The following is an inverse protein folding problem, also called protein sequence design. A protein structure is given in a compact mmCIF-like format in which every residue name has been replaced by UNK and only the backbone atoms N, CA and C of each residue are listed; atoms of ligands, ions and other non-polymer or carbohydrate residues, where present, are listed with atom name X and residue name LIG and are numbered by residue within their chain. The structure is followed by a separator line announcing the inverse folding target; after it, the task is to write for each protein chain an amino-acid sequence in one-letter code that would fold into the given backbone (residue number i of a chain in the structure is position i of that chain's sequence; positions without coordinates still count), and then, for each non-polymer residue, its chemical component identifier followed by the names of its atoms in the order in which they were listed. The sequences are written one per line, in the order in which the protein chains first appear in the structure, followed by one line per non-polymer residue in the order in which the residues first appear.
data_IF_238058856617
#
_entry.id   IF_238058856617
#
_cell.length_a   1.000
_cell.length_b   1.000
_cell.length_c   1.000
_cell.angle_alpha   90.00
_cell.angle_beta   90.00
_cell.angle_gamma   90.00
#
_symmetry.space_group_name_H-M   'P 1'
#
loop_
_entity.id
_entity.type
_entity.pdbx_description
1 polymer ?
#
# COMPACT_ATOMS: atom_id res chain seq x y z
N UNK A 1 28.50 -14.85 -8.45
CA UNK A 1 29.88 -16.14 -8.85
C UNK A 1 30.12 -16.92 -7.16
N UNK A 2 29.34 -17.45 -6.86
CA UNK A 2 29.77 -18.51 -6.31
C UNK A 2 28.61 -19.45 -5.54
N UNK A 3 28.56 -20.73 -6.21
CA UNK A 3 27.62 -21.39 -6.36
C UNK A 3 28.05 -23.18 -5.34
N UNK A 4 26.81 -23.65 -4.58
CA UNK A 4 26.97 -25.16 -4.93
C UNK A 4 27.38 -25.72 -3.18
N UNK A 5 26.50 -25.99 -2.24
CA UNK A 5 26.27 -27.51 -2.11
C UNK A 5 25.40 -27.02 -0.95
N UNK A 6 24.18 -27.84 -0.09
CA UNK A 6 23.80 -28.80 0.41
C UNK A 6 22.28 -29.34 0.26
N UNK A 7 22.49 -30.18 -0.68
CA UNK A 7 21.25 -31.20 -0.93
C UNK A 7 21.15 -32.80 0.03
N UNK A 8 20.70 -32.13 1.65
CA UNK A 8 20.68 -33.61 2.26
C UNK A 8 20.13 -33.97 3.55
N UNK A 9 19.26 -33.36 3.67
CA UNK A 9 17.92 -32.87 4.92
C UNK A 9 16.71 -32.98 4.37
N UNK A 10 16.10 -32.99 2.93
CA UNK A 10 14.79 -33.39 3.04
C UNK A 10 13.81 -34.20 2.06
N UNK A 11 14.19 -35.40 3.29
CA UNK A 11 13.23 -36.77 2.70
C UNK A 11 12.93 -37.42 4.02
N UNK A 12 12.83 -36.98 5.20
CA UNK A 12 11.99 -37.59 6.26
C UNK A 12 11.00 -37.11 7.01
N UNK A 13 10.30 -35.89 6.72
CA UNK A 13 9.16 -34.83 7.03
C UNK A 13 8.10 -35.38 6.14
N UNK A 14 7.94 -35.73 5.24
CA UNK A 14 7.05 -36.05 4.06
C UNK A 14 5.86 -37.30 4.20
N UNK A 15 5.80 -38.20 4.96
CA UNK A 15 5.09 -39.55 5.65
C UNK A 15 4.48 -39.54 6.67
N UNK A 16 4.59 -38.16 7.72
CA UNK A 16 4.19 -38.45 9.29
C UNK A 16 2.77 -37.41 9.22
N UNK A 17 2.09 -36.46 8.40
CA UNK A 17 1.20 -35.65 8.14
C UNK A 17 -0.32 -35.53 7.82
N UNK A 18 -0.25 -37.33 7.15
CA UNK A 18 -1.12 -38.18 5.93
C UNK A 18 -2.32 -38.66 6.48
N UNK A 19 -2.53 -39.01 7.92
CA UNK A 19 -3.65 -39.84 8.70
C UNK A 19 -4.00 -38.87 9.98
N UNK A 20 -4.46 -37.50 9.62
CA UNK A 20 -5.46 -36.94 10.57
C UNK A 20 -6.31 -36.18 10.59
N UNK A 21 -6.87 -35.90 9.16
CA UNK A 21 -7.92 -35.38 8.74
C UNK A 21 -9.19 -35.78 8.15
N UNK A 22 -9.48 -37.23 8.64
CA UNK A 22 -10.95 -37.75 8.00
C UNK A 22 -12.29 -37.43 9.22
N UNK A 23 -12.75 -36.05 8.84
CA UNK A 23 -13.80 -35.67 9.39
C UNK A 23 -14.47 -34.67 8.28
N UNK A 24 -15.66 -35.15 7.55
CA UNK A 24 -16.43 -34.31 6.31
C UNK A 24 -16.74 -33.01 7.33
N UNK A 25 -16.74 -31.80 6.59
CA UNK A 25 -17.85 -30.44 7.40
C UNK A 25 -18.90 -30.70 6.71
N UNK A 26 -19.66 -30.79 7.43
CA UNK A 26 -21.43 -30.24 7.24
C UNK A 26 -21.51 -28.85 6.63
N UNK A 27 -21.66 -28.76 5.60
CA UNK A 27 -22.04 -27.57 5.37
C UNK A 27 -23.65 -26.37 5.82
N UNK A 28 -22.71 -25.91 6.78
CA UNK A 28 -23.47 -24.35 7.38
C UNK A 28 -23.43 -23.13 6.75
N UNK A 29 -24.26 -22.93 5.65
CA UNK A 29 -24.34 -21.69 4.80
C UNK A 29 -24.18 -20.04 6.11
N UNK A 30 -23.05 -19.82 6.05
CA UNK A 30 -23.25 -18.41 6.64
C UNK A 30 -23.18 -17.47 4.92
N UNK A 31 -24.38 -16.69 4.92
CA UNK A 31 -24.43 -15.49 3.86
C UNK A 31 -23.49 -14.32 3.74
N UNK A 32 -22.97 -13.83 5.19
CA UNK A 32 -22.16 -12.84 4.82
C UNK A 32 -20.40 -13.15 5.18
N UNK A 33 -19.95 -14.12 5.13
CA UNK A 33 -18.52 -14.20 5.25
C UNK A 33 -17.74 -14.41 4.15
N UNK A 34 -18.51 -13.71 3.08
CA UNK A 34 -18.03 -13.52 1.64
C UNK A 34 -17.44 -12.01 1.56
N UNK A 35 -17.87 -10.87 1.83
CA UNK A 35 -16.77 -9.53 2.09
C UNK A 35 -16.09 -9.47 3.24
N UNK A 36 -16.10 -10.50 4.31
CA UNK A 36 -15.19 -10.60 5.71
C UNK A 36 -13.38 -10.57 4.81
N UNK A 37 -13.29 -11.45 3.99
CA UNK A 37 -12.08 -12.29 3.01
C UNK A 37 -11.34 -10.89 3.18
N UNK A 38 -11.73 -10.55 1.51
CA UNK A 38 -11.16 -9.01 1.52
C UNK A 38 -10.59 -8.13 2.18
N UNK A 39 -11.87 -7.86 3.06
CA UNK A 39 -11.65 -6.70 3.87
C UNK A 39 -10.87 -6.62 4.88
N UNK A 40 -10.41 -8.21 5.29
CA UNK A 40 -9.27 -8.44 6.21
C UNK A 40 -7.56 -8.17 5.57
N UNK A 41 -8.00 -8.15 4.57
CA UNK A 41 -6.75 -7.45 3.80
C UNK A 41 -6.80 -6.14 3.35
N UNK A 42 -7.70 -5.14 3.93
CA UNK A 42 -8.02 -4.18 3.94
C UNK A 42 -6.65 -3.43 4.59
N UNK A 43 -5.69 -2.71 3.95
CA UNK A 43 -4.86 -1.47 4.02
C UNK A 43 -4.91 -0.44 5.27
N UNK A 44 -4.19 -0.59 5.96
CA UNK A 44 -4.13 0.72 6.70
C UNK A 44 -4.74 1.58 5.84
N UNK A 45 -5.00 2.93 6.61
CA UNK A 45 -5.61 4.25 6.06
C UNK A 45 -5.19 5.17 7.23
N UNK A 46 -3.75 6.21 6.68
CA UNK A 46 -3.80 7.57 7.83
C UNK A 46 -4.53 8.71 7.38
N UNK A 47 -5.47 9.18 8.20
CA UNK A 47 -5.70 10.61 7.71
C UNK A 47 -5.74 11.97 8.12
N UNK A 48 -4.81 12.81 7.22
CA UNK A 48 -4.23 13.63 6.84
C UNK A 48 -5.44 14.61 7.01
N UNK A 49 -5.15 15.68 8.54
CA UNK A 49 -5.67 16.92 8.34
C UNK A 49 -5.73 18.05 7.63
N UNK A 50 -6.24 18.52 6.91
CA UNK A 50 -5.73 20.02 6.42
C UNK A 50 -5.77 21.07 7.70
N UNK A 51 -4.78 21.71 7.42
CA UNK A 51 -3.91 22.99 7.88
C UNK A 51 -4.11 24.14 7.47
N UNK A 52 -4.68 25.49 7.83
CA UNK A 52 -4.78 26.41 6.82
C UNK A 52 -3.49 27.38 7.06
N UNK A 53 -2.19 27.13 8.35
CA UNK A 53 -1.00 27.91 8.02
C UNK A 53 0.01 26.67 8.02
N UNK A 54 0.78 26.57 6.78
CA UNK A 54 1.68 26.29 6.07
C UNK A 54 2.70 25.73 7.25
N UNK A 55 3.31 24.93 7.53
CA UNK A 55 4.53 24.78 8.65
C UNK A 55 5.53 24.90 7.90
N UNK A 56 6.76 25.58 9.04
CA UNK A 56 7.95 25.75 8.70
C UNK A 56 8.65 24.08 8.81
N UNK A 57 9.42 24.07 8.30
CA UNK A 57 10.14 22.68 8.23
C UNK A 57 11.65 22.97 8.87
N UNK A 58 11.64 22.45 10.02
CA UNK A 58 13.00 22.84 10.58
C UNK A 58 13.34 21.35 11.69
N UNK A 59 12.85 20.45 11.21
CA UNK A 59 13.01 19.22 12.17
C UNK A 59 13.00 19.26 13.43
N UNK A 60 11.65 20.27 13.64
CA UNK A 60 11.20 20.10 15.09
C UNK A 60 9.98 19.88 14.82
N UNK A 61 9.79 18.27 15.37
CA UNK A 61 7.92 17.61 15.31
C UNK A 61 7.65 17.78 16.58
N UNK A 62 7.97 19.19 17.52
CA UNK A 62 7.55 18.86 19.17
C UNK A 62 6.61 20.26 19.05
N UNK A 63 6.66 21.33 17.83
CA UNK A 63 5.95 22.60 17.72
C UNK A 63 4.19 22.08 17.80
N UNK A 64 3.51 23.57 18.49
CA UNK A 64 2.26 23.25 18.30
C UNK A 64 1.41 22.70 17.73
N UNK A 65 1.93 22.82 16.20
CA UNK A 65 1.35 22.52 14.94
C UNK A 65 0.91 20.92 15.09
N UNK A 66 2.16 20.31 15.11
CA UNK A 66 1.84 18.78 15.04
C UNK A 66 1.48 18.37 16.68
N UNK A 67 1.51 18.76 17.57
CA UNK A 67 0.89 18.47 18.78
C UNK A 67 -0.49 17.82 18.52
N UNK A 68 -1.33 18.74 17.82
CA UNK A 68 -2.80 18.13 17.94
C UNK A 68 -2.93 17.25 16.65
N UNK A 69 -1.75 17.09 16.07
CA UNK A 69 -2.12 15.83 14.72
C UNK A 69 -1.25 14.40 15.40
N UNK A 70 -2.60 13.23 15.35
CA UNK A 70 -2.22 11.93 15.97
C UNK A 70 -1.30 11.29 15.33
N UNK A 71 -0.47 10.43 15.97
CA UNK A 71 0.44 9.81 15.29
C UNK A 71 -0.05 8.19 14.81
N UNK A 72 0.65 7.89 13.81
CA UNK A 72 0.54 6.58 13.16
C UNK A 72 0.48 5.36 13.87
N UNK A 73 0.13 4.33 13.49
CA UNK A 73 0.92 3.17 14.43
C UNK A 73 2.00 2.71 14.24
N UNK A 74 2.58 2.18 14.74
CA UNK A 74 4.14 1.88 15.05
C UNK A 74 4.09 1.00 13.50
N UNK A 75 5.32 1.64 12.51
CA UNK A 75 5.70 0.87 11.82
C UNK A 75 6.40 -0.65 12.36
N UNK A 76 6.40 -1.50 11.44
CA UNK A 76 6.37 -3.09 12.25
C UNK A 76 7.50 -3.88 10.59
N UNK A 77 7.60 -4.92 10.80
CA UNK A 77 8.52 -5.69 9.48
C UNK A 77 7.53 -5.91 8.45
N UNK A 78 8.54 -5.86 7.59
CA UNK A 78 7.93 -5.39 6.18
C UNK A 78 7.28 -6.15 5.68
N UNK A 79 7.79 -7.78 6.18
CA UNK A 79 6.47 -9.17 5.84
C UNK A 79 5.20 -8.83 6.79
N UNK A 80 5.38 -8.43 7.72
CA UNK A 80 4.12 -8.06 8.65
C UNK A 80 4.45 -9.49 9.66
N UNK A 81 5.38 -9.97 10.09
CA UNK A 81 5.80 -10.77 11.01
C UNK A 81 6.37 -10.30 12.62
N UNK A 82 5.31 -9.90 12.98
CA UNK A 82 5.88 -8.62 14.26
C UNK A 82 5.60 -9.48 15.64
N UNK A 83 5.92 -10.72 15.30
CA UNK A 83 5.80 -11.80 16.95
C UNK A 83 6.78 -11.38 17.64
N UNK A 84 6.96 -11.50 19.02
CA UNK A 84 7.64 -11.88 20.23
C UNK A 84 9.30 -12.96 19.42
N UNK A 85 9.52 -12.47 19.15
CA UNK A 85 10.83 -13.47 19.41
C UNK A 85 10.99 -13.15 17.39
N UNK A 86 10.26 -13.16 16.70
CA UNK A 86 10.11 -12.81 15.01
C UNK A 86 11.29 -11.20 14.88
N UNK A 87 11.13 -10.80 13.61
CA UNK A 87 11.78 -10.00 13.15
C UNK A 87 11.61 -8.50 13.39
N UNK A 88 10.41 -8.27 14.28
CA UNK A 88 9.53 -7.44 14.40
C UNK A 88 10.38 -6.01 15.46
N UNK A 89 9.95 -5.08 14.84
CA UNK A 89 10.64 -3.74 15.85
C UNK A 89 10.48 -3.94 17.42
N UNK A 90 11.96 -3.70 18.16
CA UNK A 90 11.94 -3.77 19.54
C UNK A 90 11.14 -2.02 19.94
N UNK A 91 10.51 -1.94 21.27
CA UNK A 91 10.21 -0.83 21.98
C UNK A 91 10.98 0.40 21.56
N UNK A 92 12.14 -0.33 21.81
CA UNK A 92 14.12 0.42 21.59
C UNK A 92 13.83 1.20 20.45
N UNK A 93 13.40 0.70 19.33
CA UNK A 93 13.87 0.56 18.08
C UNK A 93 12.65 1.55 17.38
N UNK A 94 11.34 1.81 18.15
CA UNK A 94 9.74 1.99 17.62
C UNK A 94 10.05 3.65 16.42
N UNK A 95 9.11 3.22 15.84
CA UNK A 95 9.33 4.33 14.62
C UNK A 95 7.79 4.78 13.99
N UNK A 96 7.57 5.71 14.47
CA UNK A 96 5.68 6.76 13.92
C UNK A 96 6.26 7.50 13.28
N UNK A 97 4.93 8.20 12.60
CA UNK A 97 4.72 9.62 11.91
C UNK A 97 3.54 9.95 12.00
N UNK A 98 3.19 11.60 11.53
CA UNK A 98 2.43 12.34 11.81
C UNK A 98 2.20 12.57 10.32
N UNK A 99 0.61 12.80 9.65
CA UNK A 99 0.75 13.71 8.27
C UNK A 99 -0.50 14.74 8.29
N UNK A 100 0.02 15.76 7.46
CA UNK A 100 -1.06 16.98 7.72
C UNK A 100 -1.02 17.35 6.07
N UNK A 101 -1.79 18.01 5.73
CA UNK A 101 -1.94 18.42 4.20
C UNK A 101 -2.46 19.96 4.43
N UNK A 102 -1.95 20.23 3.08
CA UNK A 102 -2.46 21.89 2.36
C UNK A 102 -3.09 22.27 1.04
N UNK A 103 -3.20 23.07 0.45
CA UNK A 103 -3.32 23.24 -0.73
C UNK A 103 -2.26 22.76 -1.83
N UNK A 104 -0.91 23.02 -0.81
CA UNK A 104 0.82 23.38 -1.91
C UNK A 104 1.57 21.72 -1.43
N UNK A 105 1.15 21.35 -0.29
CA UNK A 105 1.66 20.16 0.56
C UNK A 105 1.09 19.04 1.00
N UNK A 106 1.45 17.56 1.19
CA UNK A 106 1.39 16.89 1.75
C UNK A 106 2.57 17.27 2.78
N UNK A 107 2.44 17.38 4.16
CA UNK A 107 3.25 17.18 5.33
C UNK A 107 3.32 15.69 6.16
N UNK A 108 4.60 15.52 6.40
CA UNK A 108 5.17 14.25 7.04
C UNK A 108 6.00 14.75 8.15
N UNK A 109 5.86 14.14 9.41
CA UNK A 109 6.95 14.13 10.36
C UNK A 109 6.71 12.77 11.09
N UNK A 110 8.26 12.26 11.32
CA UNK A 110 8.58 11.42 11.71
C UNK A 110 9.64 11.26 12.98
N UNK A 111 9.52 10.37 13.83
CA UNK A 111 10.14 10.00 14.96
C UNK A 111 10.92 8.51 15.08
N UNK A 112 12.17 7.96 14.96
CA UNK A 112 12.64 7.05 14.67
C UNK A 112 13.38 6.90 16.36
N UNK A 113 13.49 5.91 17.19
CA UNK A 113 14.51 5.22 17.80
C UNK A 113 15.02 4.10 17.56
N UNK A 114 16.45 4.30 17.83
CA UNK A 114 17.14 3.10 17.95
C UNK A 114 18.24 3.24 18.98
N UNK A 115 18.20 1.43 19.36
CA UNK A 115 19.03 0.87 19.93
C UNK A 115 20.62 0.63 19.62
N UNK A 116 20.79 1.27 18.26
CA UNK A 116 21.97 1.20 17.23
C UNK A 116 21.97 2.74 16.73
N UNK A 117 23.58 2.35 16.36
CA UNK A 117 24.13 3.55 15.78
C UNK A 117 23.27 4.38 14.50
N UNK A 118 23.48 5.18 14.55
CA UNK A 118 22.71 6.34 13.81
C UNK A 118 23.62 6.27 12.49
N UNK A 119 23.58 5.98 11.17
CA UNK A 119 24.82 5.82 9.80
C UNK A 119 24.14 7.27 8.56
N UNK A 120 25.42 7.67 8.77
CA UNK A 120 24.79 8.91 7.58
C UNK A 120 26.34 8.78 6.67
N UNK A 121 26.76 8.28 5.97
CA UNK A 121 27.85 8.56 5.08
C UNK A 121 27.52 9.43 3.99
N UNK A 122 26.62 9.23 3.00
CA UNK A 122 26.56 10.06 1.99
C UNK A 122 25.88 11.43 2.35
N UNK A 123 26.20 12.52 1.39
CA UNK A 123 25.77 13.94 1.67
C UNK A 123 25.92 14.64 0.73
N UNK A 124 25.34 14.47 -0.60
CA UNK A 124 24.92 14.97 -1.98
C UNK A 124 23.35 14.11 -2.12
N UNK A 125 23.14 14.93 -2.37
CA UNK A 125 21.39 15.43 -3.09
C UNK A 125 21.51 14.09 -4.07
N UNK A 126 20.36 12.84 -4.13
CA UNK A 126 20.54 11.31 -4.91
C UNK A 126 21.80 10.76 -4.47
N UNK A 127 22.42 10.54 -3.48
CA UNK A 127 23.14 9.85 -2.92
C UNK A 127 22.38 8.55 -3.15
N UNK A 128 23.04 7.13 -3.14
CA UNK A 128 21.91 6.03 -2.96
C UNK A 128 22.24 6.09 -1.83
N UNK A 129 21.91 6.32 -0.57
CA UNK A 129 21.40 6.72 1.08
C UNK A 129 20.89 4.85 1.52
N UNK A 130 19.88 4.43 0.65
CA UNK A 130 18.92 3.33 1.06
C UNK A 130 19.91 2.15 0.99
N UNK A 131 21.51 2.23 0.34
CA UNK A 131 22.64 0.94 0.45
C UNK A 131 23.39 0.99 2.17
N UNK A 132 22.87 1.94 2.76
CA UNK A 132 24.26 1.87 3.33
C UNK A 132 23.75 2.90 5.05
N UNK A 133 23.31 3.85 4.90
CA UNK A 133 22.55 5.15 5.70
C UNK A 133 21.32 4.48 6.36
N UNK A 134 21.25 5.26 7.57
CA UNK A 134 19.83 5.25 8.37
C UNK A 134 19.13 6.18 7.49
N UNK A 135 17.96 5.23 6.91
CA UNK A 135 16.95 5.72 6.06
C UNK A 135 15.28 5.85 6.48
N UNK A 136 14.82 6.79 6.33
CA UNK A 136 13.18 7.40 6.13
C UNK A 136 13.02 7.32 4.78
N UNK A 137 12.20 6.57 4.22
CA UNK A 137 11.42 6.39 2.98
C UNK A 137 9.96 7.07 2.56
N UNK A 138 9.27 7.69 1.75
CA UNK A 138 7.99 7.75 1.77
C UNK A 138 7.88 7.22 0.28
N UNK A 139 6.61 6.79 0.21
CA UNK A 139 6.05 6.04 -1.14
C UNK A 139 4.61 6.62 -1.51
N UNK A 140 4.62 7.50 -2.57
CA UNK A 140 3.25 7.73 -3.44
C UNK A 140 2.76 7.31 -4.33
N UNK A 141 1.46 6.75 -4.58
CA UNK A 141 1.42 6.29 -5.57
C UNK A 141 -0.64 7.41 -5.85
N UNK A 142 -0.13 8.28 -6.60
CA UNK A 142 -1.73 9.33 -6.01
C UNK A 142 -2.65 8.80 -7.57
N UNK A 143 -2.17 8.17 -8.01
CA UNK A 143 -3.22 7.67 -9.53
C UNK A 143 -4.15 6.74 -8.87
N UNK A 144 -3.30 5.96 -8.05
CA UNK A 144 -3.63 4.50 -7.71
C UNK A 144 -3.50 3.15 -9.12
N UNK A 145 -2.53 3.60 -9.81
CA UNK A 145 -2.34 2.78 -10.90
C UNK A 145 -0.74 2.02 -10.57
N UNK A 146 -0.40 2.00 -9.46
CA UNK A 146 0.93 1.63 -9.15
C UNK A 146 2.09 1.97 -10.03
N UNK A 147 1.92 3.19 -10.90
CA UNK A 147 2.65 3.49 -11.93
C UNK A 147 3.31 5.10 -11.98
N UNK A 148 3.97 5.55 -12.48
CA UNK A 148 5.03 6.55 -12.03
C UNK A 148 4.68 7.09 -10.40
N UNK A 149 5.24 6.19 -9.72
CA UNK A 149 4.60 6.73 -8.23
C UNK A 149 6.37 7.12 -7.48
N UNK A 150 6.38 7.73 -6.30
CA UNK A 150 7.15 8.58 -5.81
C UNK A 150 7.76 7.73 -5.25
N UNK A 151 9.20 7.91 -4.69
CA UNK A 151 10.21 7.44 -3.66
C UNK A 151 10.99 8.55 -3.39
N UNK A 152 10.63 8.87 -1.80
CA UNK A 152 11.85 9.90 -1.25
C UNK A 152 11.91 9.39 -0.36
N UNK A 153 13.61 9.42 0.19
CA UNK A 153 14.68 8.96 0.75
C UNK A 153 15.17 10.17 1.72
N UNK A 154 15.43 10.08 2.98
CA UNK A 154 16.12 11.02 3.48
C UNK A 154 16.75 10.21 4.83
N UNK A 155 18.24 10.65 4.77
CA UNK A 155 18.99 10.12 6.27
C UNK A 155 19.00 11.29 7.35
N UNK A 156 19.78 10.51 8.18
CA UNK A 156 20.01 11.74 9.36
C UNK A 156 20.37 12.91 9.52
N UNK A 157 21.48 13.25 8.51
CA UNK A 157 22.22 14.60 8.23
C UNK A 157 21.01 15.33 7.13
N UNK A 158 20.01 14.89 7.03
CA UNK A 158 18.87 15.71 5.80
C UNK A 158 19.51 15.27 4.32
N UNK A 159 20.96 14.81 4.14
CA UNK A 159 20.74 14.15 2.46
C UNK A 159 19.87 13.74 1.75
N UNK A 160 18.99 14.10 0.87
CA UNK A 160 17.99 13.45 0.41
C UNK A 160 18.19 12.49 -0.45
N UNK A 161 17.22 11.81 -1.20
CA UNK A 161 17.43 11.35 -2.48
C UNK A 161 15.71 11.32 -2.73
N UNK A 162 15.81 11.14 -4.39
CA UNK A 162 14.51 11.61 -4.80
C UNK A 162 14.63 10.34 -6.00
N UNK A 163 13.02 9.86 -6.54
CA UNK A 163 13.41 8.46 -7.45
C UNK A 163 11.47 8.61 -7.91
N UNK A 164 11.41 8.77 -8.87
CA UNK A 164 9.81 7.89 -9.51
C UNK A 164 10.17 7.20 -10.54
N UNK A 165 9.91 5.77 -10.22
CA UNK A 165 8.94 4.41 -10.87
C UNK A 165 8.36 4.80 -11.65
N UNK A 166 8.12 4.35 -13.18
CA UNK A 166 7.30 3.87 -13.98
C UNK A 166 6.11 3.17 -14.05
N UNK A 167 6.67 1.84 -13.37
CA UNK A 167 6.04 0.71 -12.95
C UNK A 167 7.46 0.16 -11.72
N UNK A 168 6.33 -1.31 -11.39
CA UNK A 168 7.47 -1.74 -10.10
C UNK A 168 8.34 -2.89 -10.99
N UNK A 169 9.22 -2.91 -10.20
CA UNK A 169 10.57 -3.96 -10.74
C UNK A 169 9.74 -5.01 -11.29
N UNK A 170 9.06 -5.57 -10.75
CA UNK A 170 8.49 -6.99 -11.33
C UNK A 170 7.92 -6.85 -12.41
N UNK A 171 7.79 -5.53 -12.99
CA UNK A 171 7.09 -5.29 -14.25
C UNK A 171 7.82 -4.77 -15.27
N UNK A 172 9.44 -5.27 -15.19
CA UNK A 172 10.43 -4.09 -15.87
C UNK A 172 10.41 -2.97 -15.71
N UNK A 173 9.78 -2.25 -14.14
CA UNK A 173 10.48 -1.02 -14.13
C UNK A 173 11.64 -0.13 -14.14
N UNK A 174 11.32 0.92 -14.35
CA UNK A 174 12.90 1.78 -14.69
C UNK A 174 12.81 2.71 -13.54
N UNK A 175 13.77 3.25 -13.32
CA UNK A 175 14.46 4.68 -12.71
C UNK A 175 14.29 5.43 -13.38
N UNK A 176 13.59 6.55 -12.72
CA UNK A 176 13.37 8.01 -13.28
C UNK A 176 14.23 8.69 -11.84
N UNK A 177 15.18 9.66 -12.30
CA UNK A 177 15.74 10.20 -11.55
C UNK A 177 16.88 11.41 -11.94
N UNK A 178 17.32 12.37 -11.07
CA UNK A 178 18.21 13.37 -11.66
C UNK A 178 19.96 12.65 -11.32
N UNK A 179 19.79 11.37 -10.80
CA UNK A 179 20.91 10.70 -10.76
C UNK A 179 21.52 10.21 -12.09
N UNK A 180 20.60 9.98 -13.18
CA UNK A 180 20.85 8.58 -13.66
C UNK A 180 20.50 9.67 -15.33
N UNK A 181 20.03 10.51 -15.21
CA UNK A 181 19.60 11.64 -16.23
C UNK A 181 19.97 12.80 -15.99
N UNK A 182 19.70 13.73 -17.10
CA UNK A 182 19.68 15.29 -17.36
C UNK A 182 18.06 15.87 -17.36
N UNK A 183 17.79 17.32 -16.99
CA UNK A 183 17.39 18.02 -17.19
C UNK A 183 16.87 18.04 -19.01
N UNK A 184 15.97 17.34 -19.51
CA UNK A 184 15.36 16.73 -20.98
C UNK A 184 15.72 15.15 -21.24
N UNK A 185 16.09 14.76 -20.47
CA UNK A 185 15.91 12.96 -21.10
C UNK A 185 15.05 12.38 -20.58
N UNK A 186 14.58 11.35 -20.88
CA UNK A 186 12.92 10.59 -20.98
C UNK A 186 13.10 10.18 -19.70
N UNK A 187 14.03 9.84 -18.91
CA UNK A 187 14.13 9.44 -18.06
C UNK A 187 14.55 10.40 -16.55
N UNK A 188 14.47 11.51 -17.24
CA UNK A 188 14.96 12.67 -15.73
C UNK A 188 13.24 13.10 -14.72
N UNK A 189 13.69 12.50 -13.94
CA UNK A 189 12.76 13.38 -13.13
C UNK A 189 13.67 13.85 -11.47
N UNK A 190 12.59 14.96 -10.79
CA UNK A 190 13.45 15.79 -10.31
C UNK A 190 12.43 16.37 -9.37
N UNK A 191 12.28 16.66 -7.86
CA UNK A 191 12.07 17.03 -7.18
C UNK A 191 12.30 18.63 -6.84
N UNK A 192 11.46 19.81 -6.88
CA UNK A 192 11.95 20.77 -7.13
C UNK A 192 11.69 22.06 -6.35
N UNK A 193 10.38 21.50 -5.36
CA UNK A 193 9.51 22.69 -4.20
C UNK A 193 8.89 21.76 -3.05
N UNK A 194 9.72 20.78 -2.72
CA UNK A 194 10.09 20.06 -1.30
C UNK A 194 10.77 20.75 -0.38
N UNK A 195 10.58 20.69 0.92
CA UNK A 195 11.05 21.01 1.86
C UNK A 195 11.58 19.94 3.15
N UNK A 196 12.62 19.50 3.47
CA UNK A 196 12.90 18.75 4.43
C UNK A 196 14.39 19.20 5.53
N UNK A 197 13.84 18.97 6.46
CA UNK A 197 15.12 18.72 7.92
C UNK A 197 14.93 17.43 8.44
N UNK A 198 15.63 17.13 9.40
CA UNK A 198 16.01 16.70 10.16
C UNK A 198 16.56 16.87 11.74
N UNK A 199 16.35 16.84 12.37
CA UNK A 199 16.68 17.15 13.70
C UNK A 199 17.08 15.33 14.85
N UNK A 200 18.43 15.74 15.11
CA UNK A 200 19.12 14.39 16.49
C UNK A 200 18.69 15.08 17.73
N UNK A 201 17.26 14.33 18.22
CA UNK A 201 16.92 14.46 19.57
C UNK A 201 17.62 13.93 20.69
N UNK A 202 18.35 12.58 20.09
CA UNK A 202 19.41 11.67 21.26
C UNK A 202 20.57 11.20 20.20
N UNK A 203 21.79 10.78 21.19
CA UNK A 203 23.06 10.15 20.52
C UNK A 203 23.52 11.48 19.49
N UNK A 204 24.10 10.43 18.61
CA UNK A 204 25.04 11.26 17.36
C UNK A 204 25.36 10.55 16.66
N UNK A 205 24.85 10.84 15.20
CA UNK A 205 24.93 10.55 13.91
C UNK A 205 26.90 9.52 13.98
N UNK A 206 26.89 8.66 13.04
CA UNK A 206 27.90 7.92 12.92
C UNK A 206 29.04 7.70 14.24
N UNK A 207 28.26 7.65 15.71
CA UNK A 207 28.86 7.58 16.71
C UNK A 207 28.69 5.77 16.92
N UNK A 208 29.57 4.87 16.72
CA UNK A 208 30.06 3.86 16.52
C UNK A 208 30.78 3.29 17.97
N UNK A 209 30.79 3.90 18.96
CA UNK A 209 31.33 3.84 20.33
C UNK A 209 30.70 3.28 21.43
N UNK A 210 28.97 3.40 21.12
CA UNK A 210 28.32 2.23 22.36
C UNK A 210 27.08 1.51 21.20
N UNK A 211 27.38 0.69 20.97
CA UNK A 211 26.52 -0.30 19.76
C UNK A 211 25.31 -0.11 20.42
N UNK A 212 24.93 -0.08 21.26
CA UNK A 212 23.59 0.06 22.44
C UNK A 212 23.45 1.52 22.75
N UNK A 213 23.15 2.45 22.26
CA UNK A 213 23.02 3.78 23.01
C UNK A 213 21.67 3.89 22.60
N UNK A 214 20.66 4.84 22.55
CA UNK A 214 19.37 5.20 22.52
C UNK A 214 19.61 6.40 21.49
N UNK A 215 19.86 6.67 20.20
CA UNK A 215 19.59 7.05 19.36
C UNK A 215 18.40 7.78 18.93
N UNK A 216 17.47 8.75 18.79
CA UNK A 216 16.18 9.43 18.63
C UNK A 216 16.82 10.51 17.20
N UNK A 217 16.04 10.82 16.24
CA UNK A 217 16.12 11.54 15.46
C UNK A 217 14.95 11.72 14.83
N UNK A 218 14.31 12.99 14.60
CA UNK A 218 12.84 13.46 13.79
C UNK A 218 13.57 13.86 12.18
N UNK A 219 12.12 13.51 11.21
CA UNK A 219 12.14 13.94 10.26
C UNK A 219 11.20 14.53 10.00
N UNK A 220 11.48 16.31 9.34
CA UNK A 220 9.96 16.69 8.77
C UNK A 220 10.44 17.37 7.08
N UNK A 221 8.91 17.04 6.64
CA UNK A 221 8.82 16.87 4.81
C UNK A 221 7.76 17.76 4.70
N UNK A 222 7.76 18.49 3.97
CA UNK A 222 6.84 19.38 2.91
C UNK A 222 7.32 18.76 1.35
N UNK A 223 6.01 17.51 0.79
CA UNK A 223 6.12 16.87 -0.39
C UNK A 223 5.36 18.12 -1.13
N UNK A 224 6.02 18.56 -2.06
CA UNK A 224 4.80 19.30 -2.91
C UNK A 224 3.81 18.60 -3.58
N UNK A 225 2.67 18.81 -3.64
CA UNK A 225 1.70 18.49 -4.67
C UNK A 225 2.09 18.65 -5.99
N UNK A 226 2.73 19.65 -6.41
CA UNK A 226 3.36 19.90 -8.15
C UNK A 226 4.66 18.74 -8.62
N UNK A 227 5.15 17.94 -7.48
CA UNK A 227 6.35 17.71 -7.67
C UNK A 227 5.31 16.18 -7.77
N UNK A 228 5.01 15.57 -6.59
CA UNK A 228 4.64 14.22 -6.56
C UNK A 228 2.98 13.98 -7.62
N UNK A 229 2.47 14.83 -8.32
CA UNK A 229 1.57 14.63 -9.51
C UNK A 229 2.53 15.38 -10.70
N UNK A 230 3.84 15.05 -10.96
CA UNK A 230 4.46 15.62 -11.54
C UNK A 230 4.89 13.81 -12.98
N UNK A 231 4.86 14.10 -13.56
CA UNK A 231 4.74 13.00 -14.96
C UNK A 231 3.45 11.94 -14.65
N UNK A 232 2.68 12.78 -14.52
CA UNK A 232 1.47 11.68 -14.33
C UNK A 232 0.50 11.87 -15.15
N UNK A 233 -0.67 11.09 -15.98
CA UNK A 233 -1.43 11.16 -16.88
C UNK A 233 -2.43 12.95 -16.76
N UNK A 234 -2.85 13.64 -17.93
CA UNK A 234 -3.38 14.71 -17.95
C UNK A 234 -4.88 14.48 -16.81
N UNK A 235 -5.33 13.63 -16.98
CA UNK A 235 -6.29 12.87 -16.55
C UNK A 235 -6.83 12.49 -15.41
N UNK A 236 -5.54 12.07 -14.39
CA UNK A 236 -5.16 11.93 -13.10
C UNK A 236 -4.32 13.04 -12.29
N UNK A 237 -3.75 14.10 -12.97
CA UNK A 237 -3.41 15.84 -12.38
C UNK A 237 -4.26 16.42 -11.93
N UNK A 238 -4.53 16.04 -10.46
CA UNK A 238 -5.64 16.82 -9.72
C UNK A 238 -4.85 16.85 -8.56
N UNK A 239 -5.07 18.02 -7.96
CA UNK A 239 -4.74 18.38 -6.58
C UNK A 239 -5.39 17.55 -5.89
N UNK A 240 -4.76 16.93 -3.88
CA UNK A 240 -5.75 16.45 -3.72
C UNK A 240 -7.06 17.35 -3.34
N UNK A 241 -8.29 16.79 -2.94
CA UNK A 241 -9.18 17.71 -2.05
C UNK A 241 -9.66 16.40 -0.90
N UNK A 242 -10.45 17.33 -0.30
CA UNK A 242 -10.85 16.53 1.27
C UNK A 242 -12.18 15.21 0.20
N UNK A 243 -11.55 14.10 1.24
CA UNK A 243 -11.65 12.64 0.91
C UNK A 243 -11.28 11.57 -0.54
N UNK A 244 -10.43 12.48 -1.04
CA UNK A 244 -9.67 12.16 -1.74
C UNK A 244 -8.57 11.11 -1.07
N UNK A 245 -7.79 9.67 -1.72
CA UNK A 245 -6.75 9.43 -0.62
C UNK A 245 -6.09 9.18 -2.53
N UNK A 246 -4.00 8.81 -1.69
CA UNK A 246 -3.42 8.16 -2.27
C UNK A 246 -3.10 7.47 -2.15
N UNK A 247 -2.28 5.91 -3.00
CA UNK A 247 -1.55 4.90 -2.38
C UNK A 247 -0.05 5.53 -1.62
N UNK A 248 0.02 5.21 -0.39
CA UNK A 248 1.15 5.35 0.84
C UNK A 248 1.95 4.46 1.60
N UNK A 249 2.95 4.54 1.71
CA UNK A 249 3.75 3.80 2.82
C UNK A 249 4.86 4.55 3.18
N UNK A 250 5.36 3.97 4.55
CA UNK A 250 7.09 4.81 4.72
C UNK A 250 7.44 3.64 5.41
N UNK A 251 9.27 3.66 5.11
CA UNK A 251 9.35 2.07 5.49
C UNK A 251 10.57 3.40 5.89
N UNK A 252 11.16 2.33 6.78
CA UNK A 252 12.47 2.29 7.68
C UNK A 252 13.96 1.58 7.30
N UNK A 253 14.64 1.87 6.45
CA UNK A 253 15.81 0.78 6.02
C UNK A 253 16.78 1.58 6.47
N UNK A 254 17.59 0.22 7.19
CA UNK A 254 18.94 0.47 8.41
C UNK A 254 19.87 -1.12 8.22
N UNK A 255 21.50 -0.84 8.07
CA UNK A 255 22.06 -1.60 8.12
C UNK A 255 22.26 -2.91 6.81
N UNK A 256 22.23 -2.35 5.41
CA UNK A 256 22.05 -2.68 4.33
C UNK A 256 21.00 -3.63 4.21
N UNK A 257 20.41 -2.93 4.26
CA UNK A 257 18.38 -3.50 4.35
C UNK A 257 18.33 -4.93 4.93
N UNK A 258 19.08 -5.04 6.18
CA UNK A 258 18.54 -5.96 7.21
C UNK A 258 17.76 -5.78 8.54
N UNK A 259 17.26 -4.45 8.09
CA UNK A 259 16.21 -3.84 9.13
C UNK A 259 15.79 -3.32 7.79
N UNK A 260 14.51 -3.16 7.45
CA UNK A 260 13.13 -2.79 6.47
C UNK A 260 12.04 -3.08 7.57
N UNK A 261 11.61 -1.50 7.94
CA UNK A 261 10.66 -1.71 8.74
C UNK A 261 9.60 -0.95 8.05
N UNK A 262 7.96 -1.40 8.22
CA UNK A 262 7.00 -0.60 7.40
C UNK A 262 6.24 -0.08 8.11
N UNK A 263 5.35 1.01 7.60
CA UNK A 263 3.99 1.12 8.61
C UNK A 263 3.23 0.31 7.62
N UNK A 264 2.85 0.28 6.58
CA UNK A 264 1.79 -1.15 6.34
C UNK A 264 3.19 -2.00 5.80
N UNK A 265 2.71 -3.64 5.97
CA UNK A 265 3.52 -4.71 5.42
C UNK A 265 3.29 -4.86 4.12
N UNK A 266 3.95 -5.52 3.49
CA UNK A 266 4.04 -5.44 1.92
C UNK A 266 3.05 -7.42 1.81
N UNK A 267 1.97 -7.48 1.86
CA UNK A 267 1.24 -8.92 2.12
C UNK A 267 0.43 -8.91 0.38
N UNK A 268 0.56 -9.70 -0.05
CA UNK A 268 0.49 -10.28 -1.71
C UNK A 268 0.53 -11.67 -1.80
N UNK A 269 -0.43 -11.85 -2.76
CA UNK A 269 -0.75 -13.07 -3.18
C UNK A 269 0.42 -13.82 -3.31
N UNK A 270 0.19 -15.48 -2.93
CA UNK A 270 1.73 -16.29 -3.21
C UNK A 270 0.62 -17.64 -3.61
N UNK A 271 1.13 -17.66 -5.28
CA UNK A 271 0.50 -18.60 -5.85
C UNK A 271 0.82 -20.15 -5.69
N UNK A 272 2.07 -20.16 -5.45
CA UNK A 272 3.10 -21.98 -5.03
C UNK A 272 2.56 -22.06 -3.40
N UNK A 273 2.26 -21.36 -2.45
CA UNK A 273 1.49 -21.35 -1.41
C UNK A 273 0.08 -21.42 -1.24
N UNK A 274 -0.54 -20.55 -2.16
CA UNK A 274 -2.02 -20.42 -2.35
C UNK A 274 -2.52 -19.50 -0.82
N UNK A 275 -1.48 -18.41 -0.57
CA UNK A 275 -2.25 -17.76 0.60
C UNK A 275 -1.65 -15.90 0.69
N UNK A 276 -2.08 -15.42 1.32
CA UNK A 276 -1.23 -14.18 1.03
C UNK A 276 -0.07 -14.15 2.10
N UNK A 277 1.43 -13.43 1.69
CA UNK A 277 2.51 -13.48 2.71
C UNK A 277 2.96 -12.25 2.29
N UNK A 278 3.57 -12.04 3.33
CA UNK A 278 4.85 -10.62 2.88
C UNK A 278 5.65 -10.92 2.42
N UNK A 279 6.37 -10.33 1.54
CA UNK A 279 7.75 -9.41 0.53
C UNK A 279 8.17 -8.82 1.17
N UNK A 280 9.90 -9.21 1.50
CA UNK A 280 10.66 -8.29 1.65
C UNK A 280 10.73 -7.39 -0.15
N UNK A 281 9.81 -6.71 -0.11
CA UNK A 281 9.93 -5.79 -1.46
C UNK A 281 8.88 -4.50 -1.36
N UNK A 282 9.29 -3.56 -1.11
CA UNK A 282 9.11 -1.95 -1.22
C UNK A 282 8.07 -1.60 -2.18
N UNK A 283 8.73 -2.20 -3.39
CA UNK A 283 8.08 -1.57 -4.54
C UNK A 283 7.17 -2.38 -4.89
N UNK A 284 6.11 -2.31 -3.98
CA UNK A 284 4.54 -3.51 -4.37
C UNK A 284 3.34 -2.33 -4.29
N UNK A 285 3.31 -1.30 -5.02
CA UNK A 285 2.45 0.02 -4.69
C UNK A 285 0.59 -0.59 -4.46
N UNK A 286 0.54 -2.22 -5.04
CA UNK A 286 -0.92 -2.64 -4.47
C UNK A 286 -1.02 -3.36 -3.01
N UNK A 287 0.30 -3.31 -2.20
CA UNK A 287 0.33 -3.55 -0.98
C UNK A 287 0.16 -2.22 0.07
N UNK A 288 0.33 -1.25 -0.83
CA UNK A 288 0.78 -0.12 0.42
C UNK A 288 -0.74 0.36 0.63
N UNK A 289 -0.58 1.29 2.06
CA UNK A 289 -1.70 1.93 2.79
C UNK A 289 -2.42 3.11 1.48
N UNK A 290 -3.27 3.63 2.18
CA UNK A 290 -4.04 5.22 1.57
C UNK A 290 -3.05 6.05 2.96
N UNK A 291 -3.26 7.35 2.71
CA UNK A 291 -3.04 8.58 3.34
C UNK A 291 -4.27 9.12 2.64
N UNK A 292 -5.28 9.38 3.10
CA UNK A 292 -6.87 9.83 3.11
C UNK A 292 -6.54 11.82 3.27
N UNK A 293 -7.05 12.59 2.87
CA UNK A 293 -7.00 14.13 3.20
C UNK A 293 -8.26 14.19 3.59
N UNK A 294 -8.15 14.82 4.99
CA UNK A 294 -9.71 15.67 5.72
C UNK A 294 -9.60 16.69 5.95
N UNK A 295 -10.79 17.36 5.90
CA UNK A 295 -11.05 19.52 6.31
C UNK A 295 -10.32 19.43 7.57
N UNK A 296 -10.65 18.43 8.67
CA UNK A 296 -10.25 18.62 9.88
C UNK A 296 -8.97 17.64 10.56
N UNK A 297 -8.90 17.97 11.74
CA UNK A 297 -8.44 16.78 12.44
C UNK A 297 -9.34 15.82 12.81
N UNK A 298 -9.12 14.87 12.84
CA UNK A 298 -10.41 13.57 12.91
C UNK A 298 -10.73 13.65 14.47
N UNK A 299 -11.75 13.98 15.05
CA UNK A 299 -12.17 13.22 16.03
C UNK A 299 -11.57 12.25 16.73
N UNK A 300 -9.83 11.82 16.97
CA UNK A 300 -9.88 10.41 17.02
C UNK A 300 -10.30 10.30 18.57
N UNK A 301 -11.57 8.96 18.14
CA UNK A 301 -12.05 8.48 19.99
C UNK A 301 -10.94 8.00 20.92
N UNK A 302 -9.76 8.47 21.39
CA UNK A 302 -8.70 7.84 22.67
C UNK A 302 -9.24 6.84 23.11
N UNK A 303 -10.72 6.40 23.33
CA UNK A 303 -11.28 5.76 23.93
C UNK A 303 -10.84 4.39 23.90
N UNK A 304 -10.56 3.82 22.70
CA UNK A 304 -10.89 2.52 22.16
C UNK A 304 -9.58 1.19 22.71
N UNK A 305 -8.55 1.73 23.28
CA UNK A 305 -7.16 1.17 23.63
C UNK A 305 -7.20 1.03 25.52
N UNK A 306 -8.48 1.52 26.15
CA UNK A 306 -8.29 1.40 27.76
C UNK A 306 -9.01 1.00 27.98
N UNK A 307 -10.80 0.26 27.11
CA UNK A 307 -11.40 -0.47 27.66
C UNK A 307 -10.85 -1.95 27.67
N UNK A 308 -10.27 -2.55 26.86
CA UNK A 308 -9.17 -3.64 27.17
C UNK A 308 -8.58 -4.00 28.45
N UNK A 309 -8.04 -2.96 29.40
CA UNK A 309 -6.98 -2.91 30.35
C UNK A 309 -8.12 -2.23 32.01
N UNK A 310 -9.06 -2.33 31.64
CA UNK A 310 -9.98 -1.69 32.58
C UNK A 310 -10.85 -2.71 33.75
N UNK A 311 -10.79 -3.92 33.49
CA UNK A 311 -10.95 -5.23 34.57
C UNK A 311 -10.72 -5.18 35.82
N UNK A 312 -9.58 -4.09 36.09
CA UNK A 312 -8.92 -4.52 37.65
C UNK A 312 -8.95 -2.39 38.06
N UNK A 313 -10.10 -1.99 38.53
CA UNK A 313 -9.77 -0.38 39.05
C UNK A 313 -11.47 -0.47 39.16
N UNK A 314 -12.33 -0.76 40.74
CA UNK A 314 -13.47 -0.20 40.72
C UNK A 314 -13.08 0.86 41.77
N UNK A 315 -13.44 2.46 41.95
CA UNK A 315 -14.13 2.95 43.18
C UNK A 315 -14.40 4.45 42.07
N UNK A 316 -15.58 4.67 42.07
CA UNK A 316 -16.41 6.42 41.83
C UNK A 316 -15.41 7.63 42.01
N UNK A 317 -15.54 8.45 40.93
CA UNK A 317 -16.78 9.81 41.17
C UNK A 317 -17.12 10.39 39.94
N UNK A 318 -18.80 10.77 39.87
CA UNK A 318 -19.48 11.11 39.27
C UNK A 318 -19.33 12.76 38.94
N UNK A 319 -19.37 13.29 37.87
CA UNK A 319 -19.78 14.27 37.52
C UNK A 319 -19.78 14.59 35.47
N UNK A 320 -20.80 15.07 35.35
CA UNK A 320 -21.35 15.68 34.20
C UNK A 320 -20.69 15.27 32.54
N UNK A 321 -22.24 14.39 32.30
CA UNK A 321 -22.52 14.02 30.84
C UNK A 321 -22.13 15.46 29.76
N UNK A 322 -21.81 15.04 29.11
CA UNK A 322 -22.07 15.96 27.36
C UNK A 322 -21.68 14.88 26.77
N UNK A 323 -22.96 14.56 26.10
CA UNK A 323 -23.07 13.57 25.02
C UNK A 323 -22.38 13.89 23.86
N UNK A 324 -21.03 13.82 23.27
CA UNK A 324 -20.48 14.13 22.19
C UNK A 324 -20.65 13.01 20.94
N UNK A 325 -21.53 13.49 20.29
CA UNK A 325 -22.04 12.92 18.84
C UNK A 325 -20.80 12.33 17.96
N UNK A 326 -20.83 11.33 17.51
CA UNK A 326 -19.91 10.17 16.91
C UNK A 326 -18.87 10.57 15.88
N UNK A 327 -17.46 10.55 15.65
CA UNK A 327 -16.85 10.28 14.44
C UNK A 327 -17.98 10.30 13.26
N UNK A 328 -18.25 11.42 12.27
CA UNK A 328 -18.76 11.37 11.72
C UNK A 328 -18.00 9.90 10.51
N UNK A 329 -19.30 9.28 10.29
CA UNK A 329 -18.80 7.90 9.47
C UNK A 329 -18.55 8.21 7.91
N UNK A 330 -18.46 9.20 8.11
CA UNK A 330 -17.84 9.59 6.17
C UNK A 330 -16.39 9.89 6.40
N UNK A 331 -15.44 9.95 7.19
CA UNK A 331 -14.25 9.89 7.46
C UNK A 331 -13.69 9.11 7.41
N UNK A 332 -13.99 8.16 7.69
CA UNK A 332 -13.55 6.69 7.71
C UNK A 332 -14.20 5.65 6.63
N UNK A 333 -13.98 6.10 5.30
CA UNK A 333 -15.19 4.78 4.93
C UNK A 333 -14.12 4.04 4.18
N UNK A 334 -13.86 3.03 4.04
CA UNK A 334 -13.29 1.55 3.34
C UNK A 334 -13.30 2.28 1.66
N UNK A 335 -12.60 1.44 0.83
CA UNK A 335 -12.18 1.94 -0.37
C UNK A 335 -13.24 1.00 -1.03
N UNK A 336 -14.81 1.23 -1.50
CA UNK A 336 -15.22 0.40 -1.93
C UNK A 336 -14.91 -0.37 -3.24
N UNK A 337 -14.11 -0.10 -3.94
CA UNK A 337 -13.45 -0.98 -4.83
C UNK A 337 -12.43 -1.78 -4.38
N UNK A 338 -11.66 -1.73 -3.41
CA UNK A 338 -11.39 -3.05 -2.27
C UNK A 338 -11.29 -4.50 -3.05
N UNK A 339 -12.53 -5.03 -2.47
CA UNK A 339 -12.23 -6.09 -3.02
C UNK A 339 -11.93 -6.37 -4.58
N UNK A 340 -12.53 -5.87 -5.52
CA UNK A 340 -12.47 -5.67 -6.68
C UNK A 340 -10.49 -5.86 -6.80
N UNK A 341 -10.06 -4.52 -6.29
CA UNK A 341 -8.37 -4.67 -6.33
C UNK A 341 -7.99 -5.85 -5.41
N UNK A 342 -8.35 -6.54 -4.34
CA UNK A 342 -8.00 -7.72 -4.21
C UNK A 342 -7.94 -9.05 -4.93
N UNK A 343 -8.73 -8.88 -6.02
CA UNK A 343 -9.47 -10.25 -6.84
C UNK A 343 -8.33 -9.80 -8.30
N UNK A 344 -8.18 -8.27 -8.21
CA UNK A 344 -7.06 -8.19 -9.42
C UNK A 344 -5.73 -8.76 -9.11
N UNK A 345 -5.34 -8.55 -7.40
CA UNK A 345 -4.09 -8.43 -6.99
C UNK A 345 -4.17 -9.80 -7.12
N UNK A 346 -4.82 -11.31 -6.78
CA UNK A 346 -4.98 -12.35 -6.56
C UNK A 346 -4.99 -13.08 -8.24
N UNK A 347 -5.12 -12.48 -9.40
CA UNK A 347 -5.25 -13.00 -10.52
C UNK A 347 -3.73 -12.51 -11.21
N UNK A 348 -3.23 -11.44 -10.91
CA UNK A 348 -2.05 -10.65 -11.21
C UNK A 348 -1.03 -11.80 -11.02
N UNK A 349 -0.98 -11.72 -9.29
CA UNK A 349 0.36 -12.60 -9.01
C UNK A 349 0.46 -13.71 -9.34
N UNK A 350 -0.57 -14.42 -9.65
CA UNK A 350 -1.23 -15.99 -10.14
C UNK A 350 -0.37 -15.93 -12.07
N UNK A 351 -0.83 -14.69 -12.71
CA UNK A 351 -0.71 -14.94 -13.93
C UNK A 351 1.05 -14.65 -13.62
N UNK A 352 1.71 -14.00 -13.22
CA UNK A 352 3.84 -13.42 -13.21
C UNK A 352 3.99 -15.51 -13.05
N UNK A 353 3.29 -15.47 -11.83
CA UNK A 353 4.02 -17.03 -11.58
C UNK A 353 3.73 -18.50 -12.40
N UNK A 354 2.42 -18.15 -13.25
CA UNK A 354 2.28 -19.04 -14.39
C UNK A 354 3.43 -18.78 -15.23
N UNK A 355 3.36 -17.42 -15.81
CA UNK A 355 4.52 -16.95 -17.20
C UNK A 355 5.67 -17.71 -16.48
N UNK A 356 6.38 -17.05 -15.39
CA UNK A 356 7.74 -17.72 -14.57
C UNK A 356 7.81 -19.28 -14.50
N UNK A 357 6.87 -20.07 -14.62
CA UNK A 357 6.83 -21.55 -14.47
C UNK A 357 6.63 -22.28 -15.76
N UNK A 358 6.22 -21.39 -16.80
CA UNK A 358 5.49 -22.28 -17.95
C UNK A 358 6.82 -22.07 -19.06
N UNK A 359 7.65 -23.50 -19.64
CA UNK A 359 8.27 -23.20 -20.48
C UNK A 359 8.54 -22.02 -21.97
N UNK A 360 7.54 -21.61 -21.91
CA UNK A 360 7.13 -20.77 -23.12
C UNK A 360 7.31 -19.89 -22.54
N UNK A 361 7.70 -19.17 -21.72
CA UNK A 361 7.35 -18.30 -21.04
C UNK A 361 5.92 -16.96 -20.73
N UNK A 362 5.25 -18.05 -21.19
CA UNK A 362 3.45 -17.18 -21.40
C UNK A 362 2.85 -17.16 -20.48
N UNK A 363 2.03 -16.56 -20.56
CA UNK A 363 1.18 -15.79 -19.55
C UNK A 363 -0.54 -16.89 -19.66
N UNK A 364 -0.73 -17.46 -19.34
CA UNK A 364 -2.33 -18.19 -18.88
C UNK A 364 -3.55 -17.31 -19.58
N UNK A 365 -4.20 -17.91 -20.78
CA UNK A 365 -4.73 -17.67 -21.72
C UNK A 365 -6.45 -17.35 -21.26
N UNK A 366 -6.73 -18.00 -19.97
CA UNK A 366 -8.11 -18.06 -19.62
C UNK A 366 -7.89 -17.91 -17.94
N UNK A 367 -8.89 -17.98 -16.79
CA UNK A 367 -8.65 -18.28 -15.59
C UNK A 367 -8.76 -19.90 -15.33
N UNK A 368 -8.87 -20.26 -16.07
CA UNK A 368 -9.44 -21.90 -15.81
C UNK A 368 -7.78 -22.94 -16.00
N UNK A 369 -6.92 -21.76 -16.85
CA UNK A 369 -5.51 -22.17 -17.00
C UNK A 369 -4.65 -21.70 -15.43
N UNK A 370 -5.14 -20.86 -15.25
CA UNK A 370 -4.68 -20.83 -13.98
C UNK A 370 -4.81 -21.52 -12.70
N UNK A 371 -6.17 -21.82 -12.89
CA UNK A 371 -6.84 -23.29 -12.04
C UNK A 371 -6.52 -22.87 -10.52
N UNK A 372 -6.00 -23.54 -10.50
CA UNK A 372 -5.40 -23.62 -8.72
C UNK A 372 -4.50 -22.50 -7.93
N UNK A 373 -3.92 -21.57 -9.03
CA UNK A 373 -2.83 -20.55 -8.91
C UNK A 373 -4.33 -19.40 -7.88
N UNK A 374 -5.10 -19.58 -8.24
CA UNK A 374 -6.13 -18.28 -8.00
C UNK A 374 -6.77 -18.59 -6.50
N UNK A 375 -7.05 -18.19 -5.85
CA UNK A 375 -7.84 -18.29 -4.50
C UNK A 375 -9.43 -17.85 -5.31
N UNK A 376 -9.72 -18.64 -5.57
CA UNK A 376 -11.77 -18.84 -5.59
C UNK A 376 -12.80 -17.93 -4.62
N UNK A 377 -12.33 -17.98 -3.18
CA UNK A 377 -12.88 -17.68 -2.19
C UNK A 377 -12.66 -15.68 -2.32
N UNK A 378 -11.58 -15.86 -2.57
CA UNK A 378 -11.35 -14.16 -3.65
C UNK A 378 -12.09 -13.78 -4.17
N UNK A 379 -12.12 -14.39 -5.53
CA UNK A 379 -12.61 -14.61 -7.21
C UNK A 379 -14.63 -13.97 -6.34
N UNK A 380 -15.26 -15.29 -5.68
CA UNK A 380 -16.27 -15.61 -5.64
C UNK A 380 -17.42 -13.78 -5.44
N UNK A 381 -16.77 -13.05 -4.69
CA UNK A 381 -17.69 -11.66 -4.89
C UNK A 381 -18.48 -10.97 -6.95
N UNK A 382 -17.36 -11.66 -7.67
CA UNK A 382 -17.71 -11.63 -8.80
C UNK A 382 -17.70 -12.63 -10.04
N UNK A 383 -18.29 -12.77 -11.23
CA UNK A 383 -18.39 -13.68 -12.15
C UNK A 383 -17.55 -13.29 -12.87
N UNK A 384 -16.71 -13.82 -13.82
CA UNK A 384 -15.55 -13.64 -14.68
C UNK A 384 -16.40 -14.05 -16.41
N UNK A 385 -16.63 -12.88 -17.11
CA UNK A 385 -17.04 -12.97 -18.31
C UNK A 385 -16.08 -12.02 -19.24
N UNK A 386 -15.82 -12.95 -20.68
CA UNK A 386 -14.74 -12.80 -21.00
C UNK A 386 -15.07 -11.32 -22.27
N UNK A 387 -14.20 -10.11 -21.74
CA UNK A 387 -13.65 -9.58 -22.76
C UNK A 387 -12.64 -9.40 -23.98
N UNK A 388 -12.57 -9.23 -25.23
CA UNK A 388 -11.96 -9.76 -26.23
C UNK A 388 -10.23 -9.86 -26.01
N UNK A 389 -9.69 -10.53 -26.46
CA UNK A 389 -7.86 -10.60 -26.64
C UNK A 389 -7.52 -9.67 -27.73
N UNK A 390 -6.51 -8.56 -27.28
CA UNK A 390 -6.11 -7.55 -27.99
C UNK A 390 -4.56 -8.09 -28.59
N UNK A 391 -3.98 -7.93 -29.06
CA UNK A 391 -2.74 -8.18 -30.00
C UNK A 391 -1.51 -8.69 -28.70
N UNK A 392 -1.60 -7.84 -27.13
CA UNK A 392 -0.61 -7.84 -26.36
C UNK A 392 -1.54 -7.72 -25.03
N UNK A 393 -2.29 -8.26 -24.54
CA UNK A 393 -3.53 -8.43 -23.66
C UNK A 393 -4.85 -9.42 -23.68
N UNK A 394 -4.80 -10.06 -22.59
CA UNK A 394 -6.57 -10.45 -22.24
C UNK A 394 -7.06 -10.04 -21.56
N UNK A 395 -7.93 -9.53 -21.32
CA UNK A 395 -9.12 -8.51 -20.46
C UNK A 395 -9.96 -9.73 -20.01
N UNK A 396 -9.97 -9.51 -18.71
CA UNK A 396 -11.08 -10.54 -17.84
C UNK A 396 -11.87 -9.32 -17.08
N UNK A 397 -13.22 -9.81 -17.26
CA UNK A 397 -14.18 -8.58 -17.07
C UNK A 397 -14.95 -9.13 -15.90
N UNK A 398 -14.74 -8.69 -14.44
CA UNK A 398 -15.57 -9.25 -13.19
C UNK A 398 -16.63 -8.90 -13.01
N UNK A 399 -17.77 -9.03 -13.17
CA UNK A 399 -18.77 -8.88 -12.86
C UNK A 399 -19.81 -8.84 -11.39
N UNK A 400 -19.72 -7.96 -10.65
CA UNK A 400 -20.62 -8.05 -9.54
C UNK A 400 -21.67 -9.68 -9.48
N UNK A 401 -21.74 -10.21 -8.69
CA UNK A 401 -23.08 -10.96 -8.16
C UNK A 401 -24.11 -10.85 -7.50
N UNK A 402 -24.91 -9.99 -8.20
CA UNK A 402 -26.20 -9.23 -7.39
C UNK A 402 -26.66 -9.78 -6.48
N UNK A 403 -26.72 -9.92 -5.54
CA UNK A 403 -27.22 -10.43 -3.81
C UNK A 403 -28.90 -9.56 -4.18
N UNK A 404 -29.43 -10.15 -4.90
CA UNK A 404 -31.15 -10.32 -4.74
C UNK A 404 -31.80 -11.65 -5.17
N UNK A 405 -32.18 -12.26 -4.60
CA UNK A 405 -33.22 -13.53 -5.06
C UNK A 405 -33.05 -14.64 -6.65
N UNK A 406 -32.40 -15.74 -5.94
CA UNK A 406 -33.02 -17.02 -6.97
C UNK A 406 -34.15 -17.42 -7.91
N UNK A 407 -33.58 -17.29 -8.72
CA UNK A 407 -34.12 -18.08 -10.06
C UNK A 407 -33.35 -18.04 -11.49
N UNK A 408 -32.57 -19.02 -12.45
CA UNK A 408 -32.21 -18.78 -13.22
C UNK A 408 -30.64 -18.11 -13.31
N UNK A 409 -29.72 -18.83 -12.82
CA UNK A 409 -28.38 -19.29 -13.50
C UNK A 409 -27.98 -20.39 -13.83
N UNK A 410 -28.83 -20.80 -15.50
CA UNK A 410 -28.52 -22.04 -16.29
C UNK A 410 -26.91 -22.16 -16.42
N UNK A 411 -26.40 -23.64 -16.57
CA UNK A 411 -24.95 -23.75 -17.06
C UNK A 411 -24.46 -23.33 -17.95
N UNK A 412 -23.31 -22.65 -18.30
CA UNK A 412 -22.62 -22.57 -19.89
C UNK A 412 -21.54 -22.97 -19.70
N UNK A 413 -21.80 -24.40 -20.46
CA UNK A 413 -20.60 -25.45 -20.61
C UNK A 413 -19.40 -24.75 -21.58
N UNK A 414 -18.86 -25.43 -21.32
CA UNK A 414 -16.83 -25.10 -22.24
C UNK A 414 -17.25 -25.51 -23.41
N UNK A 415 -15.89 -24.90 -24.04
CA UNK A 415 -15.19 -24.85 -25.34
C UNK A 415 -15.71 -24.14 -26.55
N UNK A 416 -14.43 -23.42 -27.45
CA UNK A 416 -13.25 -23.91 -27.72
C UNK A 416 -12.25 -23.21 -28.00
N UNK A 417 -10.74 -22.50 -28.10
CA UNK A 417 -9.95 -22.20 -28.58
C UNK A 417 -10.03 -20.75 -29.24
N UNK A 418 -8.25 -20.25 -28.64
CA UNK A 418 -7.84 -19.35 -29.34
C UNK A 418 -6.67 -19.73 -30.08
N UNK A 419 -5.87 -19.84 -30.85
CA UNK A 419 -4.23 -19.78 -31.21
C UNK A 419 -4.24 -18.28 -31.49
N UNK A 420 -2.85 -17.96 -31.49
CA UNK A 420 -1.37 -18.35 -31.69
C UNK A 420 -0.73 -17.62 -31.41
N UNK A 421 0.60 -17.32 -31.07
CA UNK A 421 1.46 -16.15 -30.64
C UNK A 421 1.59 -14.80 -30.34
N UNK A 422 1.59 -14.53 -29.18
CA UNK A 422 1.44 -12.84 -28.55
C UNK A 422 1.94 -12.37 -27.46
N UNK A 423 2.45 -11.51 -27.26
CA UNK A 423 2.77 -10.86 -25.86
C UNK A 423 1.57 -9.98 -25.07
N UNK A 424 1.36 -10.48 -24.03
CA UNK A 424 0.87 -9.12 -22.81
C UNK A 424 -0.99 -10.13 -21.95
N UNK A 425 -1.16 -9.06 -21.32
CA UNK A 425 -2.13 -9.60 -19.94
C UNK A 425 -2.84 -8.05 -19.88
N UNK A 426 -4.35 -7.69 -19.63
CA UNK A 426 -5.22 -7.08 -18.85
C UNK A 426 -6.30 -7.29 -18.32
N UNK A 427 -6.83 -7.02 -17.41
CA UNK A 427 -8.20 -6.84 -16.56
C UNK A 427 -8.80 -6.06 -16.50
N UNK A 428 -10.41 -6.42 -16.65
CA UNK A 428 -11.43 -5.26 -16.37
C UNK A 428 -12.12 -6.00 -14.82
N UNK A 429 -12.79 -4.76 -14.46
CA UNK A 429 -14.24 -5.03 -13.66
C UNK A 429 -15.08 -4.51 -14.04
N UNK A 430 -16.28 -5.06 -13.52
CA UNK A 430 -17.81 -4.40 -14.15
C UNK A 430 -18.55 -4.68 -12.71
N UNK A 431 -19.53 -4.07 -12.77
CA UNK A 431 -20.32 -4.20 -10.90
C UNK A 431 -22.22 -3.68 -11.93
N UNK A 432 -22.61 -4.71 -12.52
CA UNK A 432 -24.46 -4.23 -12.66
C UNK A 432 -25.40 -4.18 -11.21
N UNK A 433 -25.77 -3.16 -10.82
CA UNK A 433 -26.55 -1.84 -11.67
C UNK A 433 -26.46 -1.48 -10.84
N UNK A 434 -25.16 -1.27 -9.86
CA UNK A 434 -24.56 0.66 -9.20
C UNK A 434 -23.60 0.44 -9.32
N UNK A 435 -22.18 0.24 -9.89
CA UNK A 435 -21.02 -0.26 -9.70
C UNK A 435 -19.77 0.69 -10.31
N UNK A 436 -19.09 -0.42 -9.90
CA UNK A 436 -17.55 0.53 -10.44
C UNK A 436 -16.82 -0.36 -11.82
N UNK A 437 -16.09 0.49 -12.23
CA UNK A 437 -15.34 -0.32 -13.98
C UNK A 437 -13.52 -0.19 -13.18
N UNK A 438 -13.07 -1.60 -12.86
CA UNK A 438 -11.71 -1.97 -12.55
C UNK A 438 -10.53 -2.85 -14.03
N UNK A 439 -9.87 -1.84 -14.13
CA UNK A 439 -8.85 -2.35 -15.47
C UNK A 439 -7.63 -1.98 -14.93
N UNK A 440 -6.62 -3.47 -14.94
CA UNK A 440 -5.02 -4.05 -14.42
C UNK A 440 -4.52 -4.37 -15.63
N UNK A 441 -3.74 -3.86 -16.15
CA UNK A 441 -2.81 -4.31 -17.49
C UNK A 441 -1.42 -4.84 -16.65
N UNK A 442 -0.85 -5.43 -17.94
CA UNK A 442 0.83 -6.07 -17.40
C UNK A 442 1.58 -5.49 -16.78
N UNK A 443 1.83 -4.21 -16.12
CA UNK A 443 2.45 -3.11 -15.40
C UNK A 443 1.80 -2.93 -14.32
N UNK A 444 0.43 -3.54 -13.20
CA UNK A 444 -0.60 -3.14 -12.63
C UNK A 444 -1.13 -1.68 -12.44
N UNK A 445 -1.27 -1.12 -13.69
CA UNK A 445 -1.94 0.16 -13.82
C UNK A 445 -3.07 -0.41 -13.62
N UNK A 446 -3.46 0.00 -12.47
CA UNK A 446 -5.06 -0.32 -11.53
C UNK A 446 -5.71 1.50 -12.17
N UNK A 447 -6.96 0.79 -13.12
CA UNK A 447 -7.74 2.07 -13.08
C UNK A 447 -8.92 1.71 -12.85
N UNK A 448 -10.02 2.52 -11.65
CA UNK A 448 -11.44 2.15 -10.90
C UNK A 448 -11.75 3.32 -11.72
N UNK A 449 -12.97 3.37 -12.23
CA UNK A 449 -14.03 4.38 -12.98
C UNK A 449 -15.10 4.58 -11.87
N UNK A 450 -15.68 5.28 -11.48
CA UNK A 450 -16.91 4.94 -10.97
C UNK A 450 -18.51 5.08 -12.42
N UNK A 451 -19.39 4.53 -11.69
CA UNK A 451 -20.31 4.36 -12.55
C UNK A 451 -20.74 5.23 -13.83
N UNK A 452 -21.15 4.94 -15.23
CA UNK A 452 -21.04 5.82 -16.06
C UNK A 452 -22.68 5.90 -15.75
N UNK A 453 -23.43 7.19 -15.30
CA UNK A 453 -24.28 8.08 -15.56
C UNK A 453 -24.34 8.26 -17.01
N UNK A 454 -24.66 7.48 -17.86
CA UNK A 454 -25.15 8.16 -19.27
C UNK A 454 -26.22 9.20 -19.03
N UNK A 455 -25.43 10.25 -18.78
CA UNK A 455 -26.56 11.76 -19.31
C UNK A 455 -25.15 12.48 -18.82
N UNK A 456 -25.41 13.30 -19.96
CA UNK A 456 -24.87 14.74 -20.27
C UNK A 456 -25.62 15.67 -19.39
N UNK A 457 -25.02 16.17 -18.14
CA UNK A 457 -25.52 16.91 -17.59
C UNK A 457 -24.37 18.16 -18.09
N UNK A 458 -24.85 19.15 -19.48
CA UNK A 458 -24.22 20.54 -19.67
C UNK A 458 -23.68 21.00 -18.41
N UNK A 459 -22.74 22.00 -18.77
CA UNK A 459 -22.33 23.19 -18.09
C UNK A 459 -23.25 24.09 -17.41
N UNK A 460 -23.68 23.85 -16.38
CA UNK A 460 -24.33 24.40 -15.09
C UNK A 460 -23.90 25.22 -13.99
N UNK A 461 -23.24 26.75 -14.03
CA UNK A 461 -23.24 27.30 -13.22
C UNK A 461 -23.71 27.35 -11.94
N UNK A 462 -23.35 26.79 -10.70
CA UNK A 462 -23.83 26.66 -9.52
C UNK A 462 -23.34 28.39 -8.87
N UNK A 463 -24.34 29.20 -9.11
CA UNK A 463 -24.81 30.00 -8.36
C UNK A 463 -24.38 30.00 -6.37
N UNK A 464 -23.51 30.39 -6.03
CA UNK A 464 -23.49 30.48 -4.00
C UNK A 464 -25.33 31.13 -3.77
N UNK A 465 -25.80 30.29 -2.74
CA UNK A 465 -26.79 30.75 -2.29
C UNK A 465 -26.83 30.21 -1.13
N UNK A 466 -25.33 30.41 -0.20
CA UNK A 466 -25.44 30.50 1.60
C UNK A 466 -24.73 30.91 2.01
#
# INVERSE_FOLDING_TARGET
LWAANDTGALRAERDTMAAQYSSSPSEETHPDKDFELHWSLYPKTYIAPYIATPLEINGDINKAEWSRIPWSSTFGDITGNNDEGGPGPKYTQRTQMKMAWDEDYLYIAAILHSDFPMVASFTNRNDPIYRKDSDFEVFLDPSHSCHYYKEFEVNPINTVWNLMLDKPYLDDGREHSARIAKEGDALYYEVKNQKTATKILSGSVNNHEDEKATNIWAVEIAMSHSDTLAHLPSSTFKKPKVFDRWRFNSLRVEKEEKITWSWQPQIVWDPAQRKCIGKVNMHLPDAWGYVQFADAIPALDLARDEKNNSEKSKIHNSNVVGEVVGVDDRDYRRDPSWPAKVTAMNIYYAQQYYKETNPNGKYAASLDELGSLIDMDIMRPFTAERSSCGNDAIVITLNSVSSQNKEDTQDIENDSKIGGDREGFTVKVVIPDNGWTVTVSNDRHMRVFPPSNSQSAGEGTLVDKR
#
